data_IF_402188788584
#
_entry.id   IF_402188788584
#
_cell.length_a   1.000
_cell.length_b   1.000
_cell.length_c   1.000
_cell.angle_alpha   90.00
_cell.angle_beta   90.00
_cell.angle_gamma   90.00
#
_symmetry.space_group_name_H-M   'P 1'
#
loop_
_entity.id
_entity.type
_entity.pdbx_description
1 polymer ?
#
# COMPACT_ATOMS: atom_id res chain seq x y z
N UNK A 1 -60.73 40.63 -13.75
CA UNK A 1 -61.21 40.40 -12.30
C UNK A 1 -59.75 39.27 -12.70
N UNK A 2 -58.32 39.56 -12.12
CA UNK A 2 -57.51 38.64 -12.27
C UNK A 2 -57.20 37.89 -11.58
N UNK A 3 -57.04 36.50 -11.77
CA UNK A 3 -56.45 35.37 -10.65
C UNK A 3 -55.37 34.78 -11.06
N UNK A 4 -54.40 35.24 -10.52
CA UNK A 4 -53.18 34.53 -10.46
C UNK A 4 -53.00 33.46 -10.51
N UNK A 5 -52.12 32.93 -11.21
CA UNK A 5 -50.33 32.77 -10.70
C UNK A 5 -50.08 31.96 -9.64
N UNK A 6 -49.62 31.09 -9.75
CA UNK A 6 -48.66 30.66 -8.56
C UNK A 6 -49.48 28.87 -8.37
N UNK A 7 -48.78 27.40 -9.23
CA UNK A 7 -48.18 26.56 -8.52
C UNK A 7 -47.41 25.96 -9.32
N UNK A 8 -46.44 26.71 -9.26
CA UNK A 8 -44.55 26.01 -9.52
C UNK A 8 -44.01 25.90 -8.27
N UNK A 9 -43.16 25.12 -7.72
CA UNK A 9 -42.45 25.13 -6.86
C UNK A 9 -42.75 23.77 -6.01
N UNK A 10 -42.16 22.62 -6.40
CA UNK A 10 -41.68 21.49 -5.46
C UNK A 10 -41.70 20.39 -5.97
N UNK A 11 -40.93 20.35 -7.31
CA UNK A 11 -39.87 18.80 -6.84
C UNK A 11 -38.73 19.62 -7.38
N UNK A 12 -37.61 19.90 -6.57
CA UNK A 12 -36.40 20.32 -6.99
C UNK A 12 -34.98 19.98 -5.96
N UNK A 13 -35.54 18.81 -5.84
CA UNK A 13 -34.58 18.36 -3.63
C UNK A 13 -34.09 17.20 -4.07
N UNK A 14 -33.62 16.75 -4.58
CA UNK A 14 -33.63 14.91 -4.80
C UNK A 14 -32.28 14.65 -5.83
N UNK A 15 -31.05 15.66 -5.77
CA UNK A 15 -30.06 15.37 -6.52
C UNK A 15 -28.55 15.43 -5.94
N UNK A 16 -28.70 15.85 -4.88
CA UNK A 16 -27.38 16.19 -4.48
C UNK A 16 -26.53 15.44 -3.12
N UNK A 17 -27.12 14.33 -2.76
CA UNK A 17 -26.87 12.72 -1.70
C UNK A 17 -25.78 12.10 -2.49
N UNK A 18 -25.56 12.08 -3.68
CA UNK A 18 -24.89 10.33 -3.99
C UNK A 18 -23.66 10.24 -4.12
N UNK A 19 -23.23 11.46 -3.95
CA UNK A 19 -21.49 11.88 -4.47
C UNK A 19 -20.39 11.18 -2.90
N UNK A 20 -21.40 11.19 -1.81
CA UNK A 20 -20.65 11.06 -0.71
C UNK A 20 -20.03 9.12 -0.67
N UNK A 21 -20.36 8.03 -1.19
CA UNK A 21 -19.74 7.17 -1.37
C UNK A 21 -18.30 6.57 -1.66
N UNK A 22 -17.89 7.56 -2.91
CA UNK A 22 -16.53 6.79 -3.30
C UNK A 22 -15.69 6.73 -2.25
N UNK A 23 -15.21 6.07 -1.73
CA UNK A 23 -14.16 5.66 -0.90
C UNK A 23 -12.63 6.25 -1.30
N UNK A 24 -12.49 6.86 -1.14
CA UNK A 24 -11.03 7.11 -1.47
C UNK A 24 -10.03 6.49 -1.47
N UNK A 25 -9.16 6.31 -3.17
CA UNK A 25 -8.40 5.47 -3.39
C UNK A 25 -7.03 6.04 -3.23
N UNK A 26 -6.11 5.41 -3.00
CA UNK A 26 -4.82 5.40 -3.35
C UNK A 26 -4.19 4.28 -3.74
N UNK A 27 -2.81 5.02 -4.40
CA UNK A 27 -1.78 4.36 -5.31
C UNK A 27 -0.75 3.68 -3.86
N UNK A 28 -0.13 2.54 -3.90
CA UNK A 28 1.03 2.49 -2.84
C UNK A 28 2.05 1.78 -3.92
N UNK A 29 3.20 2.08 -3.53
CA UNK A 29 4.29 1.51 -4.26
C UNK A 29 5.54 1.37 -3.46
N UNK A 30 6.65 0.97 -4.04
CA UNK A 30 7.77 0.61 -2.89
C UNK A 30 8.83 0.64 -3.63
N UNK A 31 9.83 1.29 -3.97
CA UNK A 31 10.99 1.35 -4.54
C UNK A 31 12.25 0.80 -3.76
N UNK A 32 12.51 -0.68 -3.97
CA UNK A 32 13.55 -0.85 -2.71
C UNK A 32 14.92 -1.23 -3.45
N UNK A 33 15.90 -0.51 -2.81
CA UNK A 33 17.20 -1.00 -3.11
C UNK A 33 18.21 -2.19 -1.89
N UNK A 34 18.26 -3.30 -2.71
CA UNK A 34 18.78 -4.25 -1.80
C UNK A 34 20.32 -4.57 -1.77
N UNK A 35 20.91 -3.69 -0.92
CA UNK A 35 22.36 -3.71 -0.33
C UNK A 35 22.79 -4.96 0.20
N UNK A 36 21.75 -6.53 0.47
CA UNK A 36 23.04 -7.42 1.52
C UNK A 36 23.69 -7.99 0.13
N UNK A 37 24.40 -9.42 0.46
CA UNK A 37 24.88 -9.91 -0.45
C UNK A 37 23.98 -10.81 -0.82
N UNK A 38 22.82 -11.07 -0.28
CA UNK A 38 22.17 -12.02 -1.32
C UNK A 38 20.73 -11.69 -1.85
N UNK A 39 19.73 -12.23 -2.66
CA UNK A 39 18.70 -12.06 -3.19
C UNK A 39 17.30 -12.05 -1.71
N UNK A 40 16.85 -10.38 -2.16
CA UNK A 40 15.66 -10.51 -1.22
C UNK A 40 14.35 -10.83 -2.27
N UNK A 41 13.46 -11.26 -1.36
CA UNK A 41 12.21 -11.15 -1.63
C UNK A 41 11.40 -10.35 -0.84
N UNK A 42 10.22 -9.24 -2.09
CA UNK A 42 9.77 -8.55 -1.41
C UNK A 42 8.12 -8.57 -2.07
N UNK A 43 7.30 -8.21 -0.84
CA UNK A 43 6.06 -8.31 -1.43
C UNK A 43 4.86 -7.31 -0.91
N UNK A 44 4.21 -6.92 -1.43
CA UNK A 44 2.98 -6.23 -1.24
C UNK A 44 1.72 -6.56 -0.86
N UNK A 45 1.33 -6.27 0.76
CA UNK A 45 -0.04 -7.42 1.09
C UNK A 45 -0.80 -6.08 1.15
N UNK A 46 -2.28 -6.70 0.62
CA UNK A 46 -3.37 -5.55 0.53
C UNK A 46 -3.88 -5.85 2.03
N UNK A 47 -4.24 -5.24 2.79
CA UNK A 47 -4.95 -5.58 4.63
C UNK A 47 -6.31 -5.57 4.54
N UNK A 48 -6.84 -6.42 5.03
CA UNK A 48 -8.34 -6.50 5.33
C UNK A 48 -9.02 -5.10 5.87
N UNK A 49 -9.21 -3.73 5.58
CA UNK A 49 -9.61 -2.67 6.49
C UNK A 49 -11.56 -2.54 6.75
N UNK A 50 -12.09 -3.80 7.26
CA UNK A 50 -13.08 -3.81 7.33
C UNK A 50 -12.93 -5.03 8.10
N UNK A 51 -13.90 -4.98 9.05
CA UNK A 51 -14.62 -6.20 10.29
C UNK A 51 -15.40 -7.03 9.18
N UNK A 52 -14.92 -8.23 9.29
CA UNK A 52 -15.68 -9.08 7.73
C UNK A 52 -15.16 -9.02 6.28
N UNK A 53 -14.15 -8.05 6.18
CA UNK A 53 -13.29 -8.27 5.17
C UNK A 53 -12.98 -9.36 4.68
N UNK A 54 -12.04 -10.03 3.37
CA UNK A 54 -11.43 -10.79 2.66
C UNK A 54 -10.03 -10.24 3.76
N UNK A 55 -9.38 -11.90 3.86
CA UNK A 55 -7.71 -12.28 4.25
C UNK A 55 -7.23 -11.21 4.03
N UNK A 56 -5.95 -10.92 4.09
CA UNK A 56 -4.51 -10.05 3.72
C UNK A 56 -4.20 -11.10 2.70
N UNK A 57 -4.16 -10.50 1.37
CA UNK A 57 -4.00 -10.97 0.13
C UNK A 57 -2.18 -10.09 -0.32
N UNK A 58 -1.86 -11.20 -0.65
CA UNK A 58 -0.44 -10.68 -1.23
C UNK A 58 -0.92 -10.39 -2.79
N UNK A 59 -0.79 -9.36 -3.25
CA UNK A 59 -1.08 -8.40 -4.67
C UNK A 59 0.48 -8.64 -5.83
N UNK A 60 1.04 -8.49 -5.00
CA UNK A 60 2.83 -8.33 -5.80
C UNK A 60 3.75 -8.67 -5.56
N UNK A 61 4.61 -9.49 -6.23
CA UNK A 61 6.32 -10.02 -5.39
C UNK A 61 6.91 -9.71 -6.71
N UNK A 62 8.08 -9.40 -6.30
CA UNK A 62 9.41 -9.40 -7.07
C UNK A 62 10.87 -9.77 -6.01
N UNK A 63 11.60 -10.98 -6.86
CA UNK A 63 13.06 -10.86 -6.37
C UNK A 63 14.10 -9.86 -6.58
N UNK A 64 14.72 -9.10 -5.68
CA UNK A 64 16.00 -8.34 -6.53
C UNK A 64 17.13 -9.42 -5.92
N UNK A 65 18.10 -9.27 -7.15
CA UNK A 65 19.31 -9.75 -6.37
C UNK A 65 20.45 -9.09 -5.81
N UNK A 66 21.59 -9.61 -5.27
CA UNK A 66 22.03 -8.37 -4.56
C UNK A 66 22.82 -7.16 -5.38
N UNK A 67 22.61 -6.57 -4.86
CA UNK A 67 22.86 -5.00 -5.69
C UNK A 67 21.89 -4.34 -6.04
N UNK A 68 20.82 -5.10 -6.51
CA UNK A 68 20.04 -4.26 -7.37
C UNK A 68 19.17 -3.37 -6.97
N UNK A 69 18.35 -2.53 -7.55
CA UNK A 69 17.10 -1.41 -7.13
C UNK A 69 16.01 -1.79 -8.29
N UNK A 70 14.69 -1.71 -7.13
CA UNK A 70 13.60 -1.92 -7.99
C UNK A 70 12.46 -1.48 -7.52
N UNK A 71 11.60 -1.15 -8.66
CA UNK A 71 9.69 -0.61 -7.69
C UNK A 71 8.89 -2.09 -7.72
N UNK A 72 8.40 -1.68 -7.15
CA UNK A 72 7.16 -2.93 -6.51
C UNK A 72 5.85 -2.17 -6.67
N UNK A 73 4.90 -2.38 -7.22
CA UNK A 73 3.63 -1.71 -7.13
C UNK A 73 3.63 -1.15 -8.76
N UNK A 74 2.68 0.24 -9.11
CA UNK A 74 1.67 0.39 -8.01
C UNK A 74 0.74 -0.45 -7.50
N UNK A 75 0.28 -0.86 -6.71
CA UNK A 75 -1.46 -1.40 -6.33
C UNK A 75 -2.32 -0.52 -5.55
N UNK A 76 -3.56 -1.02 -6.14
CA UNK A 76 -4.64 0.69 -5.33
C UNK A 76 -4.79 -0.33 -4.16
N UNK A 77 -5.43 0.98 -3.39
CA UNK A 77 -6.19 0.26 -2.22
C UNK A 77 -7.05 1.53 -1.53
N UNK A 78 -7.84 1.24 -0.23
CA UNK A 78 -7.94 2.48 0.04
C UNK A 78 -7.26 3.24 1.26
N UNK A 79 -7.23 4.49 0.78
CA UNK A 79 -6.14 5.54 1.64
C UNK A 79 -6.10 5.51 2.99
N UNK A 80 -6.82 4.51 3.66
CA UNK A 80 -6.91 4.57 5.22
C UNK A 80 -5.38 4.15 5.82
N UNK A 81 -4.79 4.56 6.62
CA UNK A 81 -3.67 4.05 7.22
C UNK A 81 -3.16 2.87 7.50
N UNK A 82 -2.38 1.46 7.04
CA UNK A 82 -2.52 0.61 7.18
C UNK A 82 -3.00 -0.30 6.47
N UNK A 83 -3.41 0.22 5.14
CA UNK A 83 -4.45 -0.38 4.17
C UNK A 83 -3.56 -1.16 3.24
N UNK A 84 -2.17 -1.14 3.07
CA UNK A 84 -1.19 -1.99 2.08
C UNK A 84 0.36 -1.84 3.79
N UNK A 85 0.62 -3.48 3.67
CA UNK A 85 2.19 -3.14 4.21
C UNK A 85 2.85 -3.77 3.22
N UNK A 86 4.17 -3.89 2.74
CA UNK A 86 5.38 -4.49 2.50
C UNK A 86 5.83 -5.52 3.11
N UNK A 87 6.11 -6.77 2.80
CA UNK A 87 7.23 -7.71 3.55
C UNK A 87 8.04 -7.89 2.41
N UNK A 88 9.02 -8.12 3.35
CA UNK A 88 10.40 -8.40 2.76
C UNK A 88 11.42 -9.16 3.26
N UNK A 89 12.13 -10.95 2.96
CA UNK A 89 12.42 -11.47 3.67
C UNK A 89 13.74 -11.67 2.38
N UNK A 90 14.93 -12.82 3.09
CA UNK A 90 15.89 -13.46 2.68
C UNK A 90 16.15 -15.12 3.46
N UNK A 91 16.70 -15.48 2.27
CA UNK A 91 17.07 -17.15 2.88
C UNK A 91 18.51 -17.07 2.91
N UNK A 92 19.19 -17.76 4.18
CA UNK A 92 18.63 -17.64 5.57
C UNK A 92 18.33 -16.16 6.02
N UNK A 93 17.36 -16.08 6.13
CA UNK A 93 17.03 -14.90 7.58
C UNK A 93 17.19 -15.57 9.20
N UNK A 94 17.84 -15.04 10.04
CA UNK A 94 17.86 -15.88 11.23
C UNK A 94 16.51 -14.76 11.75
N UNK A 95 16.33 -14.45 11.57
CA UNK A 95 14.97 -13.19 11.95
C UNK A 95 13.63 -13.17 11.33
N UNK A 96 12.61 -12.83 11.60
CA UNK A 96 11.37 -12.41 10.78
C UNK A 96 11.18 -11.83 10.02
N UNK A 97 10.15 -12.00 8.79
CA UNK A 97 10.68 -11.15 7.64
C UNK A 97 9.58 -9.57 7.90
N UNK A 98 10.63 -8.99 7.60
CA UNK A 98 10.40 -7.26 7.54
C UNK A 98 9.43 -6.70 7.18
N UNK A 99 8.41 -6.29 8.48
CA UNK A 99 6.71 -6.09 7.53
C UNK A 99 6.71 -4.85 8.08
N UNK A 100 6.63 -3.48 7.63
CA UNK A 100 6.06 -2.30 7.10
C UNK A 100 5.18 -1.86 6.80
N UNK A 101 3.98 -1.01 7.22
CA UNK A 101 2.82 -0.42 6.33
C UNK A 101 3.23 1.26 5.70
N UNK A 102 2.96 0.93 4.26
CA UNK A 102 2.79 2.01 3.46
C UNK A 102 1.89 2.75 3.48
N UNK A 103 2.56 4.08 3.66
CA UNK A 103 1.76 5.35 3.33
C UNK A 103 1.53 5.16 1.74
N UNK A 104 0.47 6.24 1.45
CA UNK A 104 -0.06 7.04 0.14
C UNK A 104 1.35 6.90 -0.55
N UNK A 105 1.11 6.69 -1.61
CA UNK A 105 1.99 7.04 -2.71
C UNK A 105 3.28 6.43 -3.29
N UNK A 106 4.87 6.58 -2.89
CA UNK A 106 5.87 5.66 -3.48
C UNK A 106 7.27 5.88 -2.53
N UNK A 107 7.24 4.41 -1.51
CA UNK A 107 8.32 4.51 -0.08
C UNK A 107 9.60 4.00 -1.06
N UNK A 108 10.79 4.61 -0.64
CA UNK A 108 12.13 4.14 -1.21
C UNK A 108 12.43 3.54 0.22
N UNK A 109 13.01 2.48 -0.19
CA UNK A 109 13.68 1.38 1.73
C UNK A 109 14.88 0.55 1.01
N UNK A 110 15.69 1.09 1.94
CA UNK A 110 17.01 0.43 1.43
C UNK A 110 16.74 -0.60 2.51
N UNK A 111 17.38 -2.21 1.84
CA UNK A 111 17.48 -3.37 2.81
C UNK A 111 19.46 -3.47 3.21
N UNK A 112 19.35 -3.85 4.18
CA UNK A 112 20.62 -4.00 4.66
C UNK A 112 20.55 -4.99 5.33
N UNK A 113 22.13 -5.93 5.43
CA UNK A 113 22.43 -7.11 6.51
C UNK A 113 23.21 -7.15 7.49
N UNK A 114 22.66 -7.11 9.10
CA UNK A 114 24.16 -6.56 10.03
C UNK A 114 24.78 -7.95 9.98
N UNK A 115 25.72 -7.59 10.13
CA UNK A 115 27.47 -8.91 10.27
C UNK A 115 27.66 -8.68 9.45
N UNK A 116 28.89 -9.82 9.30
CA UNK A 116 29.55 -9.93 8.24
C UNK A 116 28.60 -11.25 7.48
N UNK A 117 28.72 -11.34 6.15
CA UNK A 117 28.34 -12.77 5.62
C UNK A 117 26.59 -12.67 5.46
N UNK A 118 26.12 -13.73 4.88
CA UNK A 118 25.04 -13.93 3.94
C UNK A 118 23.94 -14.26 5.71
N UNK A 119 24.43 -14.42 6.59
CA UNK A 119 23.46 -15.12 8.05
C UNK A 119 22.74 -14.55 8.89
N UNK A 120 23.06 -13.25 8.56
CA UNK A 120 22.98 -11.66 9.09
C UNK A 120 21.12 -11.59 9.60
N UNK A 121 20.64 -10.84 10.26
CA UNK A 121 18.98 -10.49 10.65
C UNK A 121 19.28 -9.41 9.32
N UNK A 122 18.27 -9.10 8.60
CA UNK A 122 17.91 -8.37 7.87
C UNK A 122 17.37 -6.51 8.66
N UNK A 123 17.78 -5.87 8.15
CA UNK A 123 17.14 -4.72 8.13
C UNK A 123 16.92 -3.52 7.21
N UNK A 124 15.80 -2.91 7.03
CA UNK A 124 14.88 -2.21 6.51
C UNK A 124 15.00 -0.74 6.93
N UNK A 125 15.49 0.44 6.15
CA UNK A 125 15.53 1.42 6.52
C UNK A 125 14.75 2.23 5.43
N UNK A 126 13.58 3.26 6.01
CA UNK A 126 13.18 4.89 4.70
C UNK A 126 14.48 5.01 4.52
N UNK A 127 14.47 5.69 3.31
CA UNK A 127 15.26 6.96 2.10
C UNK A 127 13.99 7.80 1.85
N UNK A 128 14.86 9.27 2.70
CA UNK A 128 13.96 10.03 2.11
C UNK A 128 14.69 10.98 1.03
#
# INVERSE_FOLDING_TARGET
>A
MSRAMLRSLGVSMLMLAAAAGAGCQANYAADVHNTTPQPVFVQLIKNANQPGAAKPMAVLQRRLGPGDRGAVGPIRASDRAGAVSIVIDTLPNPSRPAMLDLMPGTTFLEVTMEGPGTTGPIRVSEKR
#
